data_IF_676405963589
#
_entry.id   IF_676405963589
#
_cell.length_a   1.000
_cell.length_b   1.000
_cell.length_c   1.000
_cell.angle_alpha   90.00
_cell.angle_beta   90.00
_cell.angle_gamma   90.00
#
_symmetry.space_group_name_H-M   'P 1'
#
loop_
_entity.id
_entity.type
_entity.pdbx_description
1 polymer ?
#
# COMPACT_ATOMS: atom_id res chain seq x y z
N UNK A 1 6.62 -0.03 -21.62
CA UNK A 1 6.47 0.09 -20.10
C UNK A 1 6.15 1.26 -19.62
N UNK A 2 5.12 2.24 -19.05
CA UNK A 2 5.39 3.19 -18.20
C UNK A 2 6.83 3.50 -17.36
N UNK A 3 7.01 4.84 -17.43
CA UNK A 3 8.19 5.48 -16.74
C UNK A 3 7.67 5.47 -15.36
N UNK A 4 8.15 5.33 -14.02
CA UNK A 4 7.74 5.43 -12.62
C UNK A 4 7.08 6.97 -12.82
N UNK A 5 7.58 8.14 -13.37
CA UNK A 5 6.86 9.37 -13.56
C UNK A 5 5.80 9.05 -13.85
N UNK A 6 5.58 8.55 -15.10
CA UNK A 6 4.21 8.71 -16.09
C UNK A 6 3.09 7.72 -14.97
N UNK A 7 3.33 6.48 -13.84
CA UNK A 7 2.89 5.81 -13.04
C UNK A 7 2.27 6.42 -11.97
N UNK A 8 3.51 7.61 -11.30
CA UNK A 8 2.52 8.38 -9.85
C UNK A 8 1.75 9.68 -11.06
N UNK A 9 2.52 9.98 -12.10
CA UNK A 9 1.43 10.95 -12.58
C UNK A 9 -0.19 10.55 -12.85
N UNK A 10 -0.58 9.43 -13.00
CA UNK A 10 -1.60 8.51 -13.20
C UNK A 10 -2.52 7.96 -11.78
N UNK A 11 -1.36 7.57 -10.77
CA UNK A 11 -2.35 7.40 -9.83
C UNK A 11 -2.67 8.67 -8.99
N UNK A 12 -1.98 9.45 -9.83
CA UNK A 12 -2.75 11.02 -8.74
C UNK A 12 -4.33 11.52 -9.08
N UNK A 13 -4.47 10.75 -10.66
CA UNK A 13 -5.80 11.40 -11.28
C UNK A 13 -6.70 9.95 -10.81
N UNK A 14 -6.42 9.01 -9.80
CA UNK A 14 -7.60 8.25 -9.20
C UNK A 14 -8.40 8.97 -8.05
N UNK A 15 -9.41 9.50 -8.11
CA UNK A 15 -9.93 10.24 -6.91
C UNK A 15 -11.16 9.83 -7.26
N UNK A 16 -11.95 9.45 -5.09
CA UNK A 16 -13.55 9.28 -5.59
C UNK A 16 -14.13 7.34 -6.00
N UNK A 17 -12.77 6.37 -5.93
CA UNK A 17 -12.90 4.88 -6.30
C UNK A 17 -14.19 4.84 -6.35
N UNK A 18 -14.76 3.77 -7.31
CA UNK A 18 -16.42 3.46 -6.95
C UNK A 18 -16.73 1.83 -6.97
N UNK A 19 -15.31 1.51 -7.46
CA UNK A 19 -15.13 0.00 -7.67
C UNK A 19 -14.02 -0.59 -6.41
N UNK A 20 -14.74 -1.23 -5.66
CA UNK A 20 -13.44 -2.50 -5.08
C UNK A 20 -13.72 -3.76 -5.18
N UNK A 21 -12.00 -3.90 -5.34
CA UNK A 21 -11.79 -5.06 -5.85
C UNK A 21 -11.04 -6.20 -4.04
N UNK A 22 -11.27 -7.61 -4.21
CA UNK A 22 -10.82 -8.44 -2.85
C UNK A 22 -9.85 -9.40 -3.27
N UNK A 23 -9.28 -8.82 -2.15
CA UNK A 23 -8.29 -9.99 -2.08
C UNK A 23 -8.21 -10.76 -1.87
N UNK A 24 -7.58 -11.96 -2.01
CA UNK A 24 -7.64 -13.15 -1.34
C UNK A 24 -7.67 -13.80 0.23
N UNK A 25 -7.01 -12.72 0.62
CA UNK A 25 -7.39 -12.80 2.49
C UNK A 25 -8.48 -12.41 3.19
N UNK A 26 -9.60 -11.54 2.46
CA UNK A 26 -10.47 -10.73 2.39
C UNK A 26 -10.85 -9.55 2.41
N UNK A 27 -9.68 -8.84 2.91
CA UNK A 27 -9.47 -7.46 2.41
C UNK A 27 -9.77 -6.57 1.25
N UNK A 28 -9.91 -5.24 0.77
CA UNK A 28 -10.62 -4.88 -0.13
C UNK A 28 -8.95 -3.93 -0.43
N UNK A 29 -9.41 -3.37 -2.06
CA UNK A 29 -8.47 -2.62 -2.54
C UNK A 29 -9.31 -1.49 -3.32
N UNK A 30 -8.64 -0.30 -3.78
CA UNK A 30 -9.42 0.15 -4.84
C UNK A 30 -9.22 0.53 -6.42
N UNK A 31 -9.31 0.89 -7.13
CA UNK A 31 -9.26 1.20 -8.59
C UNK A 31 -8.24 1.50 -8.75
N UNK A 32 -7.36 2.53 -8.33
CA UNK A 32 -5.92 3.10 -8.37
C UNK A 32 -4.74 1.93 -7.79
N UNK A 33 -5.09 1.53 -6.33
CA UNK A 33 -4.51 0.60 -6.27
C UNK A 33 -4.29 -1.10 -6.99
N UNK A 34 -5.48 -1.18 -7.56
CA UNK A 34 -5.30 -1.76 -8.57
C UNK A 34 -4.31 -1.90 -9.54
N UNK A 35 -4.66 -0.38 -10.47
CA UNK A 35 -3.83 0.23 -11.56
C UNK A 35 -1.93 0.28 -11.28
N UNK A 36 -2.25 0.66 -9.64
CA UNK A 36 -0.31 0.33 -9.28
C UNK A 36 -0.45 -1.07 -9.28
N UNK A 37 -0.63 -2.02 -8.81
CA UNK A 37 -0.38 -3.43 -8.92
C UNK A 37 -0.31 -3.82 -10.41
N UNK A 38 -1.32 -3.56 -11.23
CA UNK A 38 -1.21 -4.14 -12.63
C UNK A 38 -0.20 -3.58 -13.41
N UNK A 39 0.26 -2.03 -13.10
CA UNK A 39 1.28 -1.41 -13.99
C UNK A 39 2.92 -1.54 -13.86
N UNK A 40 3.26 -2.38 -12.06
CA UNK A 40 4.25 -2.62 -11.22
C UNK A 40 4.04 -3.92 -11.87
N UNK A 41 3.57 -4.89 -11.70
CA UNK A 41 3.40 -6.05 -11.58
C UNK A 41 3.74 -6.13 -9.87
N UNK A 42 3.25 -5.67 -8.93
CA UNK A 42 4.06 -5.97 -7.76
C UNK A 42 2.53 -5.82 -6.58
N UNK A 43 2.10 -6.97 -6.98
CA UNK A 43 1.16 -7.86 -6.42
C UNK A 43 1.50 -7.97 -5.11
N UNK A 44 2.10 -8.03 -5.17
CA UNK A 44 3.52 -8.78 -3.52
C UNK A 44 3.24 -7.91 -2.35
N UNK A 45 2.89 -6.39 -3.14
CA UNK A 45 2.59 -5.67 -1.38
C UNK A 45 1.58 -5.67 -1.43
N UNK A 46 0.34 -5.95 -2.08
CA UNK A 46 -0.87 -5.86 -1.41
C UNK A 46 -0.67 -6.95 -0.66
N UNK A 47 -0.06 -8.60 -1.11
CA UNK A 47 0.29 -9.50 -0.13
C UNK A 47 1.07 -9.29 1.35
N UNK A 48 2.18 -8.45 1.32
CA UNK A 48 2.81 -8.13 2.26
C UNK A 48 2.20 -7.15 3.64
N UNK A 49 1.28 -5.63 2.41
CA UNK A 49 0.27 -5.14 3.51
C UNK A 49 -0.74 -6.08 4.29
N UNK A 50 -1.37 -7.28 3.35
CA UNK A 50 -2.68 -7.48 3.58
C UNK A 50 -2.28 -9.02 5.17
N UNK A 51 -1.13 -9.51 4.91
CA UNK A 51 -0.39 -10.54 5.58
C UNK A 51 -0.05 -9.59 7.24
N UNK A 52 0.10 -8.51 7.19
CA UNK A 52 0.34 -8.02 8.67
C UNK A 52 -1.09 -8.07 9.37
N UNK A 53 -1.99 -7.96 9.16
CA UNK A 53 -3.36 -7.92 9.22
C UNK A 53 -3.78 -8.69 9.82
N UNK A 54 -2.76 -9.42 11.20
CA UNK A 54 -3.20 -10.16 12.47
C UNK A 54 -3.84 -9.50 13.29
N UNK A 55 -4.84 -10.55 14.14
CA UNK A 55 -4.93 -10.39 15.63
C UNK A 55 -4.10 -9.39 16.39
N UNK A 56 -2.66 -9.64 16.49
CA UNK A 56 -2.11 -9.06 17.46
C UNK A 56 -1.97 -7.44 17.03
N UNK A 57 -1.95 -6.96 15.12
CA UNK A 57 -1.67 -5.63 15.32
C UNK A 57 -2.87 -5.06 15.52
N UNK A 58 -4.09 -6.46 15.00
CA UNK A 58 -5.33 -5.01 15.18
C UNK A 58 -5.71 -5.33 16.58
N UNK A 59 -5.19 -5.48 17.68
CA UNK A 59 -5.10 -5.36 19.22
C UNK A 59 -4.94 -3.85 19.48
N UNK A 60 -4.60 -2.80 18.60
CA UNK A 60 -4.81 -1.43 18.78
C UNK A 60 -5.67 -1.28 17.98
N UNK A 61 -6.88 -0.44 18.76
CA UNK A 61 -8.00 0.60 18.39
C UNK A 61 -7.57 1.29 16.72
N UNK A 62 -6.46 2.18 17.10
CA UNK A 62 -6.15 3.29 15.95
C UNK A 62 -5.81 2.50 14.30
N UNK A 63 -5.16 1.13 14.83
CA UNK A 63 -4.66 0.41 13.89
C UNK A 63 -5.88 -0.50 13.33
N UNK A 64 -7.17 -0.24 13.54
CA UNK A 64 -8.31 -1.39 13.09
C UNK A 64 -8.82 -0.09 11.94
N UNK A 65 -8.55 0.98 12.41
CA UNK A 65 -9.45 2.36 11.80
C UNK A 65 -8.72 2.65 10.41
N UNK A 66 -7.25 2.90 10.95
CA UNK A 66 -6.51 3.69 9.48
C UNK A 66 -4.93 3.35 9.98
N UNK A 67 -4.27 2.91 9.26
CA UNK A 67 -3.02 2.71 8.87
C UNK A 67 -2.49 3.63 7.84
N UNK A 68 -0.92 3.88 7.65
CA UNK A 68 -0.47 4.64 6.88
C UNK A 68 0.98 4.03 6.44
N UNK A 69 0.52 3.27 5.05
CA UNK A 69 1.99 2.43 4.81
C UNK A 69 2.60 3.02 4.02
N UNK A 70 4.04 2.87 4.08
CA UNK A 70 4.98 3.70 3.25
C UNK A 70 6.06 2.82 2.41
N UNK A 71 6.03 2.19 1.41
CA UNK A 71 6.95 1.35 0.81
C UNK A 71 8.43 2.34 -0.13
N UNK A 72 9.39 2.46 0.49
CA UNK A 72 10.40 2.98 0.01
C UNK A 72 11.66 2.16 -0.56
N UNK A 73 11.78 2.39 -1.66
CA UNK A 73 13.06 1.67 -2.48
C UNK A 73 14.18 2.28 -2.31
N UNK A 74 15.15 1.94 -2.56
CA UNK A 74 16.86 1.78 -3.19
C UNK A 74 17.58 0.65 -3.57
N UNK A 75 18.12 1.09 -4.65
CA UNK A 75 18.85 -0.35 -4.96
C UNK A 75 18.44 -1.51 -4.99
N UNK A 76 17.36 -1.56 -6.08
CA UNK A 76 16.75 -3.04 -5.63
C UNK A 76 16.57 -3.64 -4.56
N UNK A 77 16.08 -2.94 -3.18
CA UNK A 77 16.10 -3.26 -2.00
C UNK A 77 14.75 -2.45 -1.33
N UNK A 78 13.68 -2.75 -0.53
CA UNK A 78 12.81 -1.83 0.37
C UNK A 78 12.71 -2.10 1.81
N UNK A 79 11.78 -0.97 2.05
CA UNK A 79 11.72 -1.14 3.58
C UNK A 79 10.11 -0.93 3.68
N UNK A 80 9.16 -1.78 3.72
CA UNK A 80 7.57 -1.02 3.82
C UNK A 80 8.15 -0.92 5.54
N UNK A 81 7.31 0.11 5.52
CA UNK A 81 7.19 0.28 7.13
C UNK A 81 5.20 0.65 7.06
N UNK A 82 4.72 -0.06 8.80
CA UNK A 82 3.29 0.58 8.87
C UNK A 82 3.65 1.82 10.20
N UNK A 83 2.89 2.76 9.94
CA UNK A 83 2.54 3.67 11.00
C UNK A 83 1.10 4.34 11.69
N UNK A 84 0.76 4.07 13.18
CA UNK A 84 -0.64 4.63 12.88
C UNK A 84 -0.85 6.07 12.87
N UNK A 85 -0.12 7.14 13.13
CA UNK A 85 -0.25 8.49 12.71
C UNK A 85 1.07 8.72 12.36
N UNK A 86 1.39 10.16 11.89
CA UNK A 86 2.39 10.67 11.04
C UNK A 86 3.82 10.83 12.18
N UNK A 87 4.54 9.76 11.71
CA UNK A 87 5.95 9.75 12.22
C UNK A 87 5.92 8.25 13.60
N UNK A 88 5.11 7.41 13.97
CA UNK A 88 5.13 6.56 14.77
C UNK A 88 4.71 5.18 14.02
N UNK A 89 6.01 4.81 13.84
CA UNK A 89 6.28 2.94 12.93
C UNK A 89 5.75 2.44 14.39
N UNK A 90 4.90 1.47 13.76
CA UNK A 90 3.97 0.55 14.52
C UNK A 90 4.46 -1.01 13.84
N UNK A 91 5.23 -1.17 12.50
CA UNK A 91 6.02 -1.96 12.08
C UNK A 91 6.64 -1.41 10.81
N UNK A 92 8.04 -2.64 10.75
CA UNK A 92 8.39 -2.52 9.76
C UNK A 92 8.68 -3.41 8.75
N UNK A 93 9.53 -4.13 7.82
CA UNK A 93 9.57 -5.17 7.23
C UNK A 93 10.82 -4.43 6.31
N UNK A 94 11.67 -5.37 6.28
CA UNK A 94 12.99 -5.03 5.04
C UNK A 94 12.24 -6.13 4.01
N UNK A 95 13.38 -5.81 2.56
CA UNK A 95 12.54 -6.21 2.03
C UNK A 95 14.40 -6.60 0.93
N UNK A 96 14.55 -7.33 1.18
CA UNK A 96 16.26 -8.00 0.53
C UNK A 96 16.20 -7.46 -1.04
N UNK A 97 15.16 -8.14 -1.61
CA UNK A 97 15.02 -7.39 -3.31
C UNK A 97 13.55 -7.19 -3.75
N UNK A 98 13.28 -6.04 -4.44
CA UNK A 98 12.23 -6.19 -5.24
C UNK A 98 12.67 -5.48 -6.68
N UNK A 99 11.53 -5.29 -7.55
CA UNK A 99 11.83 -4.92 -8.64
C UNK A 99 10.39 -3.82 -8.92
N UNK A 100 10.20 -3.03 -7.40
CA UNK A 100 9.20 -2.26 -7.75
C UNK A 100 9.73 -0.49 -8.42
N UNK A 101 9.09 -0.17 -9.47
CA UNK A 101 9.87 0.88 -10.11
C UNK A 101 9.67 2.17 -9.23
N UNK A 102 8.94 2.42 -8.26
CA UNK A 102 8.82 3.39 -7.56
C UNK A 102 9.53 3.80 -6.33
N UNK A 103 10.35 4.68 -5.96
CA UNK A 103 11.27 5.18 -5.56
C UNK A 103 10.65 4.95 -4.08
N UNK A 104 9.46 5.77 -3.39
CA UNK A 104 8.78 5.74 -2.43
C UNK A 104 6.96 6.17 -2.94
N UNK A 105 6.41 5.34 -2.38
CA UNK A 105 4.85 5.04 -2.51
C UNK A 105 4.20 5.24 -0.59
N UNK A 106 2.95 6.08 -0.92
CA UNK A 106 2.46 6.24 0.54
C UNK A 106 1.20 5.65 0.09
N UNK A 107 0.60 4.40 0.87
CA UNK A 107 -1.16 4.24 0.81
C UNK A 107 -1.98 4.37 2.32
N UNK A 108 -3.15 4.49 2.29
CA UNK A 108 -3.77 4.08 3.53
C UNK A 108 -4.48 2.92 3.60
N UNK A 109 -4.39 2.32 4.38
CA UNK A 109 -5.10 1.29 4.30
C UNK A 109 -6.74 1.63 5.85
N UNK A 110 -7.90 1.92 5.39
CA UNK A 110 -8.96 2.37 6.39
C UNK A 110 -9.96 1.06 6.15
N UNK A 111 -9.90 0.59 7.54
CA UNK A 111 -10.66 -0.30 7.90
C UNK A 111 -10.37 -1.26 7.18
N UNK A 112 -10.76 -2.10 6.29
CA UNK A 112 -10.40 -3.04 5.67
C UNK A 112 -10.16 -3.16 4.20
N UNK A 113 -10.06 -1.62 3.43
CA UNK A 113 -9.78 -1.26 2.31
C UNK A 113 -8.59 -0.47 1.78
N UNK A 114 -7.83 -0.80 1.13
CA UNK A 114 -6.25 -0.37 0.89
C UNK A 114 -6.75 0.71 -0.40
N UNK A 115 -6.22 1.91 -0.26
CA UNK A 115 -6.97 3.33 -1.03
C UNK A 115 -4.96 3.81 -1.40
N UNK A 116 -5.20 4.79 -1.79
CA UNK A 116 -4.33 5.93 -2.57
C UNK A 116 -4.86 7.37 -1.47
N UNK A 117 -3.53 7.87 -1.09
CA UNK A 117 -4.27 9.28 -0.39
C UNK A 117 -5.52 9.91 -1.37
N UNK A 118 -5.25 9.70 -2.41
CA UNK A 118 -5.87 10.82 -3.36
C UNK A 118 -7.11 10.54 -3.38
N UNK A 119 -7.57 9.25 -2.92
CA UNK A 119 -8.98 8.65 -2.87
C UNK A 119 -9.40 8.45 -1.41
N UNK A 120 -8.90 9.23 -0.20
CA UNK A 120 -9.32 9.31 0.84
C UNK A 120 -9.82 10.63 1.12
#
# INVERSE_FOLDING_TARGET
MKTPSQIKAALDQFTGSTVLYRHWLGLKYTEGIKYLADETNCYWLLDAIFSHQTKQLLSNPNLREFQIWHLRVENNSGILICEWDTNQEVLRQEIEYTDFPISHIKLYLVETVLILPSEY
#
